data_IF_100481184028
#
_entry.id   IF_100481184028
#
_cell.length_a   1.000
_cell.length_b   1.000
_cell.length_c   1.000
_cell.angle_alpha   90.00
_cell.angle_beta   90.00
_cell.angle_gamma   90.00
#
_symmetry.space_group_name_H-M   'P 1'
#
loop_
_entity.id
_entity.type
_entity.pdbx_description
1 polymer ?
#
# COMPACT_ATOMS: atom_id res chain seq x y z
N UNK A 1 -10.17 11.09 -93.25
CA UNK A 1 -8.80 10.71 -92.63
C UNK A 1 -9.16 11.68 -90.76
N UNK A 2 -9.11 11.02 -90.10
CA UNK A 2 -9.55 11.02 -88.80
C UNK A 2 -8.06 10.74 -87.49
N UNK A 3 -7.47 11.97 -87.83
CA UNK A 3 -6.42 11.98 -86.41
C UNK A 3 -6.97 11.94 -85.04
N UNK A 4 -6.63 10.78 -84.69
CA UNK A 4 -6.56 10.13 -83.12
C UNK A 4 -5.74 11.04 -82.20
N UNK A 5 -5.93 11.60 -81.08
CA UNK A 5 -5.28 12.72 -80.25
C UNK A 5 -5.34 11.75 -79.06
N UNK A 6 -4.19 11.54 -78.85
CA UNK A 6 -3.81 10.38 -77.30
C UNK A 6 -3.60 11.35 -76.97
N UNK A 7 -4.29 11.56 -75.38
CA UNK A 7 -4.21 12.43 -74.18
C UNK A 7 -3.20 11.49 -73.10
N UNK A 8 -1.93 11.20 -72.85
CA UNK A 8 -1.44 10.86 -71.91
C UNK A 8 -1.61 11.87 -70.50
N UNK A 9 -2.68 11.33 -69.84
CA UNK A 9 -2.64 11.77 -68.25
C UNK A 9 -1.60 11.41 -67.63
N UNK A 10 -0.79 12.34 -66.87
CA UNK A 10 0.89 11.89 -66.18
C UNK A 10 -0.10 12.21 -64.75
N UNK A 11 -0.35 10.91 -64.03
CA UNK A 11 -0.79 11.23 -62.76
C UNK A 11 0.82 11.45 -61.86
N UNK A 12 1.09 12.51 -61.60
CA UNK A 12 1.91 12.75 -60.61
C UNK A 12 1.12 12.58 -59.14
N UNK A 13 1.54 11.40 -58.92
CA UNK A 13 1.29 11.04 -57.64
C UNK A 13 2.77 11.83 -56.43
N UNK A 14 2.49 12.80 -56.15
CA UNK A 14 2.93 13.45 -55.23
C UNK A 14 2.83 12.69 -54.02
N UNK A 15 4.16 11.70 -53.32
CA UNK A 15 4.79 11.30 -52.36
C UNK A 15 4.48 12.62 -51.07
N UNK A 16 3.75 12.66 -50.20
CA UNK A 16 4.12 13.93 -49.63
C UNK A 16 5.34 13.29 -48.54
N UNK A 17 6.44 13.09 -48.85
CA UNK A 17 7.28 12.54 -47.86
C UNK A 17 6.96 13.97 -46.42
N UNK A 18 6.54 13.54 -45.58
CA UNK A 18 6.68 14.42 -44.43
C UNK A 18 7.76 14.27 -44.06
N UNK A 19 8.47 15.44 -43.55
CA UNK A 19 9.39 15.84 -43.22
C UNK A 19 9.81 15.05 -41.71
N UNK A 20 10.75 13.75 -41.87
CA UNK A 20 10.97 13.57 -40.25
C UNK A 20 10.98 14.88 -39.06
N UNK A 21 10.10 14.15 -38.14
CA UNK A 21 9.83 15.39 -37.03
C UNK A 21 10.96 14.74 -35.92
N UNK A 22 11.94 15.45 -35.28
CA UNK A 22 12.86 15.17 -34.10
C UNK A 22 12.38 15.43 -33.24
N UNK A 23 12.18 15.12 -32.21
CA UNK A 23 11.63 15.58 -30.99
C UNK A 23 12.31 16.09 -29.92
N UNK A 24 13.59 16.27 -29.93
CA UNK A 24 14.37 17.01 -29.34
C UNK A 24 15.25 16.45 -28.40
N UNK A 25 15.66 15.16 -28.73
CA UNK A 25 16.21 14.75 -27.51
C UNK A 25 17.04 13.26 -28.07
N UNK A 26 17.96 12.86 -27.19
CA UNK A 26 18.12 11.67 -28.02
C UNK A 26 18.12 10.46 -26.88
N UNK A 27 18.93 9.31 -27.54
CA UNK A 27 18.59 7.74 -26.73
C UNK A 27 19.89 7.08 -27.40
N UNK A 28 21.09 6.79 -26.48
CA UNK A 28 22.50 6.47 -26.64
C UNK A 28 23.07 6.66 -28.22
N UNK A 29 23.00 8.30 -27.80
CA UNK A 29 23.86 9.38 -29.36
C UNK A 29 22.88 9.33 -30.42
N UNK A 30 21.67 8.40 -30.31
CA UNK A 30 20.85 8.79 -31.83
C UNK A 30 19.49 9.56 -31.40
N UNK A 31 19.31 10.80 -32.33
CA UNK A 31 17.91 11.34 -32.65
C UNK A 31 16.83 10.59 -32.47
N UNK A 32 15.98 10.75 -31.47
CA UNK A 32 14.11 10.26 -31.53
C UNK A 32 13.45 11.17 -32.29
N UNK A 33 12.88 9.87 -32.81
CA UNK A 33 12.35 11.03 -34.76
C UNK A 33 10.54 10.15 -34.60
N UNK A 34 10.17 10.61 -35.65
CA UNK A 34 8.69 10.12 -35.90
C UNK A 34 9.60 9.03 -36.52
N UNK A 35 10.22 8.53 -36.74
CA UNK A 35 10.71 7.44 -37.60
C UNK A 35 10.84 5.92 -36.49
N UNK A 36 11.52 6.42 -34.97
CA UNK A 36 11.84 5.34 -34.35
C UNK A 36 10.94 5.38 -33.29
N UNK A 37 10.46 6.34 -32.86
CA UNK A 37 9.70 6.73 -31.62
C UNK A 37 9.62 5.65 -31.09
N UNK A 38 8.33 4.70 -31.92
CA UNK A 38 7.97 3.60 -31.23
C UNK A 38 8.59 1.78 -30.34
N UNK A 39 10.00 2.12 -30.65
CA UNK A 39 10.87 1.12 -30.31
C UNK A 39 11.95 1.66 -30.56
N UNK A 40 12.71 2.18 -29.05
CA UNK A 40 14.24 2.08 -29.45
C UNK A 40 15.37 1.46 -29.22
N UNK A 41 14.60 -0.03 -29.19
CA UNK A 41 15.48 -1.02 -29.02
C UNK A 41 16.64 -1.31 -30.01
N UNK A 42 16.19 -1.05 -30.99
CA UNK A 42 16.64 -1.15 -32.38
C UNK A 42 17.98 -0.24 -32.66
N UNK A 43 18.45 0.90 -31.68
CA UNK A 43 19.65 1.54 -31.31
C UNK A 43 20.47 0.54 -30.56
N UNK A 44 21.60 0.83 -31.31
CA UNK A 44 22.31 -0.13 -30.60
C UNK A 44 22.88 -0.15 -29.23
N UNK A 45 23.06 -0.67 -27.99
CA UNK A 45 23.09 -0.51 -26.73
C UNK A 45 21.87 -0.04 -25.94
N UNK A 46 20.77 -0.40 -26.47
CA UNK A 46 19.39 -0.17 -25.50
C UNK A 46 18.83 -1.49 -25.93
N UNK A 47 18.27 -2.15 -24.85
CA UNK A 47 17.52 -3.47 -24.81
C UNK A 47 16.29 -2.93 -23.39
N UNK A 48 15.08 -3.95 -23.71
CA UNK A 48 13.96 -4.19 -23.08
C UNK A 48 13.09 -3.20 -23.66
N UNK A 49 12.33 -2.45 -23.71
CA UNK A 49 11.54 -1.82 -23.80
C UNK A 49 11.80 -0.45 -23.64
N UNK A 50 11.84 0.26 -25.13
CA UNK A 50 11.90 1.85 -24.93
C UNK A 50 11.22 2.37 -25.85
N UNK A 51 10.19 3.56 -25.35
CA UNK A 51 9.42 3.77 -26.87
C UNK A 51 9.17 5.69 -26.07
N UNK A 52 8.82 5.99 -26.52
CA UNK A 52 8.84 7.76 -26.67
C UNK A 52 7.04 7.70 -27.29
N UNK A 53 6.13 8.30 -26.46
CA UNK A 53 4.81 9.03 -26.80
C UNK A 53 5.04 10.55 -26.90
N UNK A 54 4.91 11.00 -28.07
CA UNK A 54 4.89 12.36 -28.63
C UNK A 54 3.91 13.52 -27.90
N UNK A 55 2.71 12.77 -27.91
CA UNK A 55 1.61 13.79 -27.05
C UNK A 55 1.54 13.72 -25.58
N UNK A 56 2.44 12.88 -25.11
CA UNK A 56 2.55 13.19 -23.54
C UNK A 56 3.87 13.54 -23.25
N UNK A 57 4.86 13.85 -24.14
CA UNK A 57 6.26 13.64 -24.26
C UNK A 57 6.65 12.84 -23.32
N UNK A 58 6.63 11.59 -23.34
CA UNK A 58 6.59 10.55 -22.25
C UNK A 58 7.42 9.64 -22.76
N UNK A 59 9.08 9.49 -22.37
CA UNK A 59 9.77 8.41 -22.49
C UNK A 59 9.82 7.07 -21.53
N UNK A 60 9.37 6.19 -22.05
CA UNK A 60 8.61 5.15 -21.20
C UNK A 60 10.22 4.42 -20.97
N UNK A 61 10.27 3.61 -19.82
CA UNK A 61 12.17 2.51 -19.95
C UNK A 61 11.09 1.22 -19.08
N UNK A 62 10.77 0.67 -19.44
CA UNK A 62 10.55 -0.89 -18.33
C UNK A 62 11.07 -1.87 -19.31
N UNK A 63 11.74 -2.53 -17.62
CA UNK A 63 12.70 -3.00 -18.20
C UNK A 63 14.18 -2.94 -18.67
N UNK A 64 14.31 -1.92 -18.91
CA UNK A 64 15.04 -1.26 -19.68
C UNK A 64 16.94 -1.29 -19.48
N UNK A 65 17.65 -1.54 -20.75
CA UNK A 65 19.10 -1.52 -20.01
C UNK A 65 19.26 0.13 -21.40
N UNK A 66 20.07 0.56 -20.73
CA UNK A 66 21.10 1.64 -21.90
C UNK A 66 22.51 1.25 -21.97
N UNK A 67 23.25 1.33 -22.86
CA UNK A 67 24.97 1.07 -22.41
C UNK A 67 25.06 2.04 -23.69
N UNK A 68 26.14 3.12 -23.28
CA UNK A 68 26.70 4.11 -24.17
C UNK A 68 28.44 4.27 -23.53
N UNK A 69 29.19 4.06 -24.81
CA UNK A 69 30.02 4.48 -24.48
C UNK A 69 30.80 5.69 -24.60
N UNK A 70 30.23 6.62 -25.58
CA UNK A 70 30.91 8.11 -25.91
C UNK A 70 30.09 9.12 -25.65
N UNK A 71 28.67 8.55 -25.60
CA UNK A 71 27.03 9.11 -25.87
C UNK A 71 26.57 9.45 -24.62
N UNK A 72 25.68 10.39 -24.02
CA UNK A 72 25.34 10.21 -23.14
C UNK A 72 24.12 9.38 -23.36
N UNK A 73 23.43 8.44 -22.49
CA UNK A 73 22.69 7.47 -22.68
C UNK A 73 21.32 8.79 -22.70
N UNK A 74 21.08 9.45 -21.99
CA UNK A 74 19.66 10.27 -22.30
C UNK A 74 20.17 11.92 -22.23
N UNK A 75 20.07 12.35 -23.79
CA UNK A 75 20.57 14.08 -24.13
C UNK A 75 18.99 14.76 -24.23
N UNK A 76 18.23 15.20 -23.12
CA UNK A 76 17.23 16.29 -23.26
C UNK A 76 18.03 17.42 -23.54
N UNK A 77 17.93 17.67 -25.17
CA UNK A 77 18.37 19.19 -25.52
C UNK A 77 17.78 20.12 -25.71
N UNK A 78 15.92 19.69 -26.34
CA UNK A 78 15.06 20.76 -26.52
C UNK A 78 13.26 20.60 -26.27
N UNK A 79 13.37 19.28 -25.68
CA UNK A 79 12.06 18.50 -25.14
C UNK A 79 11.71 18.98 -23.78
N UNK A 80 10.81 20.06 -24.28
CA UNK A 80 10.31 20.83 -22.86
C UNK A 80 9.76 19.99 -22.41
N UNK A 81 9.69 19.74 -21.09
CA UNK A 81 8.70 19.01 -20.48
C UNK A 81 8.82 17.51 -20.50
N UNK A 82 9.59 16.93 -20.74
CA UNK A 82 10.11 15.48 -21.18
C UNK A 82 9.82 14.80 -19.56
N UNK A 83 9.13 13.62 -19.65
CA UNK A 83 8.57 13.07 -18.80
C UNK A 83 9.46 11.30 -19.20
N UNK A 84 10.24 11.09 -18.35
CA UNK A 84 10.97 9.57 -17.91
C UNK A 84 10.32 8.55 -17.05
N UNK A 85 9.41 7.88 -17.77
CA UNK A 85 8.65 7.15 -16.81
C UNK A 85 8.97 5.75 -17.06
N UNK A 86 9.61 5.46 -15.66
CA UNK A 86 10.06 4.14 -15.35
C UNK A 86 9.16 3.19 -14.78
N UNK A 87 9.33 1.79 -15.53
CA UNK A 87 8.30 0.76 -14.77
C UNK A 87 9.11 -0.49 -14.87
N UNK A 88 9.43 -1.14 -13.69
CA UNK A 88 10.51 -2.29 -13.29
C UNK A 88 11.72 -1.39 -13.07
N UNK A 89 12.53 -2.75 -13.68
CA UNK A 89 14.02 -1.99 -13.12
C UNK A 89 14.69 -1.94 -14.14
N UNK A 90 15.37 -0.29 -14.47
CA UNK A 90 16.18 0.12 -15.34
C UNK A 90 17.54 0.21 -15.26
N UNK A 91 18.21 0.21 -15.97
CA UNK A 91 19.88 0.35 -16.17
C UNK A 91 20.91 1.23 -16.67
N UNK A 92 21.44 1.80 -16.60
CA UNK A 92 22.10 3.28 -17.74
C UNK A 92 23.50 2.73 -17.06
N UNK A 93 24.22 2.07 -17.91
CA UNK A 93 25.80 2.49 -17.87
C UNK A 93 26.58 3.39 -19.01
N UNK A 94 27.29 4.36 -18.49
CA UNK A 94 28.11 4.95 -19.49
C UNK A 94 29.77 5.59 -19.14
N UNK A 95 30.37 5.10 -20.17
CA UNK A 95 31.90 5.27 -20.11
C UNK A 95 32.60 6.56 -19.83
N UNK A 96 32.05 7.30 -20.97
CA UNK A 96 32.74 8.76 -21.03
C UNK A 96 31.75 9.64 -21.49
N UNK A 97 30.50 9.52 -20.89
CA UNK A 97 29.64 10.93 -21.25
C UNK A 97 28.90 11.11 -19.68
N UNK A 98 28.11 11.85 -19.98
CA UNK A 98 26.91 11.76 -19.11
C UNK A 98 25.44 10.54 -18.79
N UNK A 99 25.39 10.15 -17.83
CA UNK A 99 24.32 9.01 -17.81
C UNK A 99 23.23 9.56 -17.97
N UNK A 100 23.08 10.75 -17.38
CA UNK A 100 21.35 11.78 -18.37
C UNK A 100 21.75 13.04 -18.03
N UNK A 101 21.45 13.56 -19.31
CA UNK A 101 21.75 15.04 -19.19
C UNK A 101 20.75 15.90 -20.01
N UNK A 102 20.30 16.75 -18.95
CA UNK A 102 19.09 17.20 -19.56
C UNK A 102 19.00 18.80 -19.36
N UNK A 103 18.94 19.47 -20.53
CA UNK A 103 18.86 20.93 -20.97
C UNK A 103 17.62 21.77 -21.12
N UNK A 104 16.61 20.82 -20.64
CA UNK A 104 15.06 21.45 -20.31
C UNK A 104 14.64 20.60 -19.25
N UNK A 105 13.76 21.07 -18.73
CA UNK A 105 12.76 20.69 -18.13
C UNK A 105 12.70 19.16 -18.09
N UNK A 106 12.40 18.19 -16.98
CA UNK A 106 12.67 16.90 -17.02
C UNK A 106 11.55 16.36 -15.99
N UNK A 107 10.56 15.21 -15.79
CA UNK A 107 10.76 14.73 -14.60
C UNK A 107 10.67 13.16 -14.77
N UNK A 108 11.42 12.82 -13.94
CA UNK A 108 12.23 10.94 -14.06
C UNK A 108 10.51 10.49 -12.90
N UNK A 109 9.90 9.83 -13.44
CA UNK A 109 8.44 9.37 -12.61
C UNK A 109 8.50 8.07 -12.35
N UNK A 110 8.25 7.24 -11.38
CA UNK A 110 7.65 5.87 -11.83
C UNK A 110 6.48 5.42 -10.44
N UNK A 111 6.68 4.47 -9.82
CA UNK A 111 5.83 3.96 -8.98
C UNK A 111 6.78 3.34 -7.82
N UNK A 112 6.14 2.53 -6.50
CA UNK A 112 6.60 2.18 -5.61
C UNK A 112 7.95 1.00 -6.12
N UNK A 113 7.65 0.14 -7.06
CA UNK A 113 8.24 -0.90 -7.87
C UNK A 113 8.95 -0.81 -8.88
N UNK A 114 9.16 0.77 -9.22
CA UNK A 114 9.92 1.39 -10.12
C UNK A 114 11.32 1.97 -9.53
N UNK A 115 12.86 0.94 -10.44
CA UNK A 115 14.03 1.62 -10.26
C UNK A 115 14.49 2.01 -11.18
N UNK A 116 15.14 2.76 -11.21
CA UNK A 116 16.57 3.03 -12.36
C UNK A 116 18.16 3.40 -11.35
N UNK A 117 18.89 2.61 -12.54
CA UNK A 117 20.21 2.68 -11.91
C UNK A 117 21.20 3.43 -12.76
N UNK A 118 21.83 4.11 -12.69
CA UNK A 118 22.73 4.87 -13.37
C UNK A 118 24.21 5.03 -12.97
N UNK A 119 25.03 4.40 -13.50
CA UNK A 119 26.14 4.30 -13.54
C UNK A 119 27.42 4.47 -14.37
N UNK A 120 28.83 5.37 -13.96
CA UNK A 120 29.26 6.07 -15.13
C UNK A 120 30.49 6.42 -14.74
N UNK A 121 31.34 6.79 -15.46
CA UNK A 121 32.76 7.09 -14.81
C UNK A 121 33.12 9.16 -14.72
N UNK A 122 31.90 9.75 -14.79
CA UNK A 122 31.70 10.92 -15.12
C UNK A 122 30.87 11.67 -14.29
N UNK A 123 29.22 12.68 -15.07
CA UNK A 123 28.33 12.72 -14.27
C UNK A 123 27.55 11.84 -14.35
N UNK A 124 26.31 11.04 -13.33
CA UNK A 124 25.38 10.20 -13.68
C UNK A 124 24.67 11.01 -14.24
N UNK A 125 23.82 12.11 -13.08
CA UNK A 125 22.79 12.84 -13.79
C UNK A 125 23.17 14.48 -13.91
N UNK A 126 22.95 14.65 -15.01
CA UNK A 126 23.87 16.09 -15.22
C UNK A 126 22.75 16.57 -16.02
N UNK A 127 22.27 17.77 -15.15
CA UNK A 127 21.34 19.13 -15.45
C UNK A 127 21.54 20.57 -15.94
N UNK A 128 21.38 21.09 -17.25
CA UNK A 128 21.61 22.40 -17.12
C UNK A 128 20.55 23.03 -17.22
N UNK A 129 20.62 24.43 -16.69
CA UNK A 129 19.62 25.68 -17.06
C UNK A 129 18.35 25.30 -17.00
N UNK A 130 17.81 24.40 -16.18
CA UNK A 130 16.58 23.58 -16.18
C UNK A 130 16.07 23.26 -15.36
N UNK A 131 15.20 23.18 -14.22
CA UNK A 131 14.65 22.00 -13.35
C UNK A 131 14.62 20.34 -13.54
N UNK A 132 14.94 19.69 -12.70
CA UNK A 132 15.17 18.38 -12.68
C UNK A 132 14.04 18.22 -11.20
N UNK A 133 12.72 17.08 -11.88
CA UNK A 133 11.80 16.77 -10.64
C UNK A 133 12.60 15.00 -11.08
N UNK A 134 12.29 14.42 -9.27
CA UNK A 134 12.15 13.15 -9.80
C UNK A 134 10.94 12.48 -8.25
N UNK A 135 10.39 11.86 -9.15
CA UNK A 135 8.84 11.94 -8.16
C UNK A 135 8.79 10.53 -8.02
N UNK A 136 8.30 9.85 -6.85
CA UNK A 136 7.22 8.30 -6.93
C UNK A 136 8.51 7.39 -7.39
N UNK A 137 9.76 7.46 -7.65
CA UNK A 137 10.62 6.39 -8.05
C UNK A 137 12.09 6.01 -6.64
N UNK A 138 12.49 4.94 -6.97
CA UNK A 138 13.87 4.70 -6.85
C UNK A 138 15.17 5.19 -8.26
N UNK A 139 15.92 6.07 -7.59
CA UNK A 139 17.12 5.95 -8.22
C UNK A 139 18.46 6.01 -7.30
N UNK A 140 19.27 5.30 -8.34
CA UNK A 140 20.61 5.21 -7.30
C UNK A 140 21.41 5.86 -8.45
N UNK A 141 22.55 6.37 -8.46
CA UNK A 141 23.40 7.26 -9.37
C UNK A 141 24.82 6.74 -8.45
N UNK A 142 25.99 6.78 -9.08
CA UNK A 142 27.07 6.63 -9.14
C UNK A 142 28.08 7.26 -10.11
N UNK A 143 28.67 8.04 -9.89
CA UNK A 143 30.00 8.88 -10.60
C UNK A 143 30.93 9.66 -10.54
N UNK A 144 31.95 9.95 -10.92
CA UNK A 144 32.70 11.11 -10.78
C UNK A 144 31.58 12.18 -9.81
N UNK A 145 30.67 12.81 -10.39
CA UNK A 145 29.57 13.17 -9.66
C UNK A 145 28.40 12.58 -10.08
N UNK A 146 27.84 12.39 -8.68
CA UNK A 146 26.30 11.84 -8.75
C UNK A 146 25.06 12.60 -9.16
N UNK A 147 24.89 13.28 -8.80
CA UNK A 147 23.46 14.50 -9.38
C UNK A 147 24.09 15.56 -9.25
N UNK A 148 24.68 16.45 -10.48
CA UNK A 148 24.97 17.91 -10.49
C UNK A 148 24.37 18.54 -11.70
N UNK A 149 24.93 20.20 -11.11
CA UNK A 149 24.00 20.99 -12.49
C UNK A 149 25.23 21.41 -12.49
N UNK A 150 25.05 23.04 -13.25
CA UNK A 150 26.03 24.15 -13.77
C UNK A 150 26.14 24.94 -12.40
N UNK A 151 25.53 25.53 -11.13
CA UNK A 151 25.67 26.15 -10.19
C UNK A 151 25.46 27.93 -10.46
N UNK A 152 25.51 28.21 -11.83
CA UNK A 152 25.53 29.57 -12.02
C UNK A 152 23.99 30.30 -12.35
N UNK A 153 23.06 29.28 -12.20
CA UNK A 153 21.16 29.32 -13.04
C UNK A 153 20.41 28.90 -11.79
N UNK A 154 19.79 30.51 -11.67
CA UNK A 154 18.90 29.89 -10.45
C UNK A 154 17.25 28.89 -11.16
N UNK A 155 17.47 28.54 -11.80
CA UNK A 155 16.21 27.72 -12.50
C UNK A 155 17.09 25.97 -12.56
N UNK A 156 18.55 26.01 -12.26
CA UNK A 156 18.89 24.84 -11.76
C UNK A 156 18.12 24.06 -9.93
N UNK A 157 16.87 23.90 -10.00
CA UNK A 157 16.50 23.34 -8.90
C UNK A 157 16.56 21.62 -9.18
N UNK A 158 16.96 21.48 -7.88
CA UNK A 158 16.62 19.55 -7.93
C UNK A 158 15.51 19.45 -6.88
N UNK A 159 14.64 19.01 -7.57
CA UNK A 159 12.81 18.63 -6.74
C UNK A 159 13.01 16.80 -6.53
N UNK A 160 12.68 16.49 -5.03
CA UNK A 160 12.91 15.18 -4.94
C UNK A 160 11.40 15.18 -4.15
N UNK A 161 10.65 14.14 -4.75
CA UNK A 161 8.64 13.84 -4.19
C UNK A 161 8.69 12.35 -3.92
N UNK A 162 8.31 12.08 -2.66
CA UNK A 162 8.30 11.01 -2.27
C UNK A 162 9.07 9.80 -2.75
N UNK A 163 10.27 9.70 -2.73
CA UNK A 163 11.05 8.86 -3.59
C UNK A 163 12.56 8.48 -2.62
N UNK A 164 13.26 7.32 -2.92
CA UNK A 164 14.65 7.24 -2.60
C UNK A 164 15.38 7.35 -3.50
N UNK A 165 16.18 8.25 -2.96
CA UNK A 165 17.49 8.70 -3.67
C UNK A 165 18.76 8.03 -3.38
N UNK A 166 19.71 7.33 -3.99
CA UNK A 166 20.91 7.38 -3.39
C UNK A 166 21.62 8.03 -4.85
N UNK A 167 22.57 8.86 -3.93
CA UNK A 167 23.40 9.83 -5.00
C UNK A 167 24.99 9.05 -4.43
N UNK A 168 26.12 9.13 -5.40
CA UNK A 168 27.55 8.42 -4.89
C UNK A 168 28.38 9.55 -5.93
N UNK A 169 28.82 10.39 -5.61
CA UNK A 169 30.32 11.09 -6.07
C UNK A 169 31.29 11.61 -5.60
N UNK A 170 32.83 11.34 -5.70
CA UNK A 170 34.17 11.65 -5.27
C UNK A 170 34.18 12.77 -5.03
N UNK A 171 33.79 13.62 -6.23
CA UNK A 171 33.83 14.73 -6.35
C UNK A 171 32.37 15.42 -5.54
N UNK A 172 31.77 15.00 -6.06
CA UNK A 172 30.21 15.58 -5.19
C UNK A 172 29.60 14.76 -5.68
N UNK A 173 28.40 14.56 -4.25
CA UNK A 173 27.24 13.17 -4.41
C UNK A 173 25.83 14.32 -4.88
N UNK A 174 25.70 15.02 -4.57
CA UNK A 174 24.66 16.16 -5.24
C UNK A 174 25.23 17.60 -4.85
N UNK A 175 25.98 18.20 -5.89
CA UNK A 175 26.45 19.21 -5.92
C UNK A 175 26.02 20.11 -7.05
N UNK A 176 26.84 21.62 -7.48
CA UNK A 176 26.80 22.49 -8.36
C UNK A 176 25.29 22.80 -8.45
N UNK A 177 23.68 22.69 -7.73
CA UNK A 177 22.85 23.28 -7.86
C UNK A 177 22.38 24.34 -7.33
N UNK A 178 21.04 25.01 -7.90
CA UNK A 178 20.75 26.21 -6.85
C UNK A 178 19.98 26.30 -6.30
N UNK A 179 19.22 24.72 -5.93
CA UNK A 179 18.27 24.68 -4.86
C UNK A 179 18.19 22.75 -4.50
N UNK A 180 17.55 22.80 -3.78
CA UNK A 180 17.32 21.25 -3.15
C UNK A 180 16.08 21.48 -2.70
N UNK A 181 14.68 20.55 -3.10
CA UNK A 181 13.40 20.84 -2.32
C UNK A 181 13.07 19.44 -2.10
N UNK A 182 12.64 18.85 -1.05
CA UNK A 182 12.26 17.89 -0.46
C UNK A 182 10.93 17.49 0.09
N UNK A 183 10.02 17.18 -1.24
CA UNK A 183 8.59 17.27 -0.69
C UNK A 183 8.00 15.12 -0.27
N UNK A 184 7.58 15.32 0.87
CA UNK A 184 7.71 13.72 1.61
C UNK A 184 8.70 13.12 1.80
N UNK A 185 9.92 13.32 1.54
CA UNK A 185 11.49 12.85 1.62
C UNK A 185 12.35 13.66 3.10
N UNK A 186 13.20 13.37 2.81
CA UNK A 186 14.73 13.94 4.00
C UNK A 186 15.62 13.12 3.89
N UNK A 187 16.75 13.89 4.06
CA UNK A 187 17.92 13.27 3.86
C UNK A 187 18.49 11.79 5.23
N UNK A 188 18.68 11.28 4.65
CA UNK A 188 19.16 9.99 6.17
C UNK A 188 20.55 10.26 6.15
N UNK A 189 21.14 9.43 5.05
CA UNK A 189 22.86 9.64 5.09
C UNK A 189 23.14 10.58 4.24
N UNK A 190 24.49 11.65 4.51
CA UNK A 190 24.81 11.36 6.37
C UNK A 190 24.01 12.04 6.66
N UNK A 191 23.32 11.45 8.39
CA UNK A 191 22.82 12.15 9.06
C UNK A 191 22.83 13.81 9.47
N UNK A 192 22.15 14.30 9.72
CA UNK A 192 22.20 16.19 9.67
C UNK A 192 22.67 16.56 8.45
N UNK A 193 22.97 16.10 7.18
CA UNK A 193 23.02 17.00 6.32
C UNK A 193 22.72 17.33 5.61
N UNK A 194 22.19 18.35 4.93
CA UNK A 194 21.75 19.52 4.54
C UNK A 194 21.55 20.60 2.93
N UNK A 195 21.06 20.78 1.99
CA UNK A 195 21.37 21.50 1.54
C UNK A 195 22.01 22.74 1.85
N UNK A 196 22.86 23.30 1.11
CA UNK A 196 23.87 24.81 1.75
C UNK A 196 23.94 25.39 0.72
N UNK A 197 23.57 26.55 0.57
CA UNK A 197 23.56 27.50 -0.95
C UNK A 197 24.57 28.12 -0.77
N UNK A 198 25.64 27.87 0.06
CA UNK A 198 26.97 28.98 -0.24
C UNK A 198 27.94 27.55 -1.10
N UNK A 199 28.00 26.50 -0.40
CA UNK A 199 28.43 25.54 -1.20
C UNK A 199 27.69 25.07 -2.56
N UNK A 200 26.46 25.37 -2.70
CA UNK A 200 25.38 24.84 -4.17
C UNK A 200 25.37 23.17 -4.27
N UNK A 201 25.32 23.03 -2.41
CA UNK A 201 25.45 20.81 -2.85
C UNK A 201 24.78 20.78 -1.29
N UNK A 202 24.39 19.25 -1.21
CA UNK A 202 23.73 18.58 -0.07
C UNK A 202 25.35 18.82 0.37
N UNK A 203 25.14 19.30 1.85
CA UNK A 203 26.35 19.38 3.13
C UNK A 203 26.63 18.77 4.30
N UNK A 204 27.54 18.50 4.59
CA UNK A 204 27.79 18.14 5.88
C UNK A 204 28.82 18.85 6.77
N UNK A 205 28.43 19.93 7.89
CA UNK A 205 29.72 20.73 8.63
C UNK A 205 30.32 21.68 7.76
N UNK A 206 29.24 22.05 6.25
CA UNK A 206 29.71 23.08 5.37
C UNK A 206 30.57 22.64 4.63
N UNK A 207 30.87 21.04 4.39
CA UNK A 207 31.85 21.10 3.38
C UNK A 207 30.58 20.27 1.98
N UNK A 208 31.14 19.95 0.59
CA UNK A 208 29.79 19.16 -0.07
C UNK A 208 30.14 17.23 0.01
N UNK A 209 29.43 17.01 0.65
CA UNK A 209 29.26 15.55 0.89
C UNK A 209 29.65 14.71 -0.53
N UNK A 210 30.96 13.81 -0.32
CA UNK A 210 31.52 12.99 -1.54
C UNK A 210 31.28 11.98 -1.16
N UNK A 211 30.98 11.18 0.01
CA UNK A 211 30.55 10.13 0.10
C UNK A 211 28.84 9.75 -0.34
N UNK A 212 28.88 8.43 0.07
CA UNK A 212 26.99 8.55 -0.50
C UNK A 212 25.93 9.43 0.11
N UNK A 213 25.28 10.01 -0.67
CA UNK A 213 24.50 10.67 0.08
C UNK A 213 22.89 9.71 0.02
N UNK A 214 21.72 9.60 0.81
CA UNK A 214 21.00 9.16 0.66
C UNK A 214 19.49 9.29 1.40
N UNK A 215 18.76 10.05 -0.11
CA UNK A 215 17.21 10.62 0.33
C UNK A 215 16.18 9.63 0.63
N UNK A 216 16.00 9.64 1.59
CA UNK A 216 14.53 8.61 2.17
C UNK A 216 13.25 9.41 1.50
N UNK A 217 12.19 8.50 1.19
CA UNK A 217 10.47 9.11 1.71
C UNK A 217 10.23 8.80 3.29
N UNK A 218 9.61 9.56 3.53
CA UNK A 218 9.16 10.09 4.76
C UNK A 218 8.44 8.52 5.06
N UNK A 219 8.20 7.95 6.53
CA UNK A 219 7.45 6.73 7.24
C UNK A 219 6.23 7.11 7.95
N UNK A 220 5.10 6.38 7.57
CA UNK A 220 3.54 6.79 7.95
C UNK A 220 4.03 6.10 9.88
N UNK A 221 5.47 5.42 10.39
CA UNK A 221 5.41 4.94 11.59
C UNK A 221 4.61 3.12 12.02
N UNK A 222 4.05 2.92 9.81
CA UNK A 222 3.37 1.39 9.74
C UNK A 222 4.67 0.87 9.32
N UNK A 223 5.12 -0.89 9.73
CA UNK A 223 5.80 -1.63 8.76
C UNK A 223 4.90 -3.02 8.00
N UNK A 224 5.56 -2.94 6.87
CA UNK A 224 4.75 -4.31 6.93
C UNK A 224 6.20 -5.37 6.61
N UNK A 225 5.66 -6.82 6.54
CA UNK A 225 7.12 -7.76 6.77
C UNK A 225 8.32 -6.90 7.05
N UNK A 226 8.45 -6.06 8.08
CA UNK A 226 9.94 -5.23 8.43
C UNK A 226 10.34 -4.24 7.73
N UNK A 227 9.20 -3.77 6.39
CA UNK A 227 9.77 -2.54 5.79
C UNK A 227 8.35 -1.46 5.93
N UNK A 228 9.09 -0.32 5.89
CA UNK A 228 8.04 0.67 5.99
C UNK A 228 7.29 1.17 5.35
N UNK A 229 6.03 1.50 5.81
CA UNK A 229 5.53 2.44 4.46
C UNK A 229 5.34 3.76 4.70
N UNK A 230 5.51 4.05 3.84
CA UNK A 230 6.17 5.00 2.99
C UNK A 230 5.33 6.17 2.40
N UNK A 231 5.77 7.30 2.17
CA UNK A 231 4.84 8.42 1.02
C UNK A 231 5.10 7.49 -0.11
N UNK A 232 6.66 6.80 -0.71
CA UNK A 232 6.87 5.90 -1.84
C UNK A 232 5.64 5.44 -2.05
N UNK A 233 5.16 3.97 -0.97
CA UNK A 233 4.56 2.74 -1.48
C UNK A 233 3.42 2.28 -0.89
N UNK A 234 3.02 3.25 -0.08
CA UNK A 234 1.62 3.30 0.54
C UNK A 234 0.54 3.38 -0.44
N UNK A 235 0.35 3.32 -1.45
CA UNK A 235 -0.57 3.00 -2.74
C UNK A 235 -0.34 1.72 -3.00
N UNK A 236 0.45 1.06 -2.80
CA UNK A 236 0.63 -0.37 -3.28
C UNK A 236 1.76 -0.83 -2.91
N UNK A 237 1.44 -1.81 -1.24
CA UNK A 237 2.77 -2.11 -0.58
C UNK A 237 2.78 -3.49 -1.01
N UNK A 238 2.58 -3.97 -2.46
CA UNK A 238 3.31 -5.14 -3.12
C UNK A 238 4.40 -5.29 -3.53
N UNK A 239 4.66 -4.15 -3.69
CA UNK A 239 6.16 -3.97 -3.89
C UNK A 239 7.24 -4.45 -2.81
N UNK A 240 6.70 -4.22 -1.71
CA UNK A 240 7.52 -4.95 -0.32
C UNK A 240 7.79 -6.41 -0.60
N UNK A 241 8.84 -6.97 -0.59
CA UNK A 241 9.12 -8.53 -0.99
C UNK A 241 8.37 -9.15 0.32
N UNK A 242 7.97 -10.43 0.09
CA UNK A 242 6.84 -11.58 0.90
C UNK A 242 5.26 -10.53 1.25
N UNK A 243 4.73 -9.28 -0.26
CA UNK A 243 3.25 -8.90 -0.07
C UNK A 243 3.08 -9.57 -1.00
N UNK A 244 1.60 -9.99 -1.06
CA UNK A 244 0.75 -10.88 -2.57
C UNK A 244 -0.95 -10.22 -2.35
N UNK A 245 -1.50 -9.64 -3.47
CA UNK A 245 -2.44 -10.18 -3.58
C UNK A 245 -2.71 -8.65 -3.30
N UNK A 246 -3.92 -7.72 -3.10
CA UNK A 246 -3.86 -6.52 -2.59
C UNK A 246 -3.13 -5.50 -1.40
N UNK A 247 -2.60 -4.81 -1.10
CA UNK A 247 -2.56 -4.19 0.13
C UNK A 247 -1.92 -2.91 -0.02
N UNK A 248 -2.69 -1.98 0.35
CA UNK A 248 -3.07 -0.08 0.85
C UNK A 248 -2.61 0.34 2.05
N UNK A 249 -2.39 1.47 1.83
CA UNK A 249 -2.07 2.31 3.20
C UNK A 249 -3.08 3.93 2.84
N UNK A 250 -3.64 4.07 3.37
CA UNK A 250 -4.79 5.35 3.00
C UNK A 250 -4.41 6.40 4.66
N UNK A 251 -2.99 7.70 4.40
CA UNK A 251 -2.76 8.38 5.45
C UNK A 251 -3.79 9.52 6.13
N UNK A 252 -4.81 9.87 5.34
CA UNK A 252 -5.89 10.57 5.76
C UNK A 252 -6.89 9.97 6.47
N UNK A 253 -7.31 8.87 6.33
CA UNK A 253 -8.27 8.04 6.99
C UNK A 253 -7.64 6.89 7.90
N UNK A 254 -6.54 6.95 8.10
CA UNK A 254 -5.26 6.24 8.93
C UNK A 254 -5.62 4.42 8.59
N UNK A 255 -6.29 4.16 7.35
CA UNK A 255 -6.49 2.45 7.23
C UNK A 255 -5.23 1.92 5.93
N UNK A 256 -4.92 1.20 6.74
CA UNK A 256 -4.81 0.24 5.97
C UNK A 256 -5.67 -1.21 5.44
N UNK A 257 -5.82 -1.03 4.09
CA UNK A 257 -6.47 -2.07 3.19
C UNK A 257 -5.72 -3.45 2.99
N UNK A 258 -6.44 -4.24 3.27
CA UNK A 258 -6.26 -5.64 2.50
C UNK A 258 -6.97 -6.86 2.15
N UNK A 259 -6.57 -6.69 0.67
CA UNK A 259 -7.95 -7.10 -0.08
C UNK A 259 -7.28 -8.34 -1.08
N UNK A 260 -7.67 -9.67 0.17
CA UNK A 260 -6.81 -11.12 -0.50
C UNK A 260 -5.66 -11.32 -0.45
N UNK A 261 -5.17 -10.41 0.63
CA UNK A 261 -3.88 -10.22 0.75
C UNK A 261 -3.47 -11.29 1.57
N UNK A 262 -1.76 -11.74 1.22
CA UNK A 262 -1.12 -12.41 1.92
C UNK A 262 0.38 -11.86 2.13
N UNK A 263 0.66 -11.50 3.47
CA UNK A 263 2.15 -11.17 3.72
C UNK A 263 2.62 -12.36 4.47
N UNK A 264 3.92 -13.00 3.98
CA UNK A 264 4.82 -13.60 4.10
C UNK A 264 6.21 -13.14 5.02
N UNK A 265 6.81 -12.81 6.11
CA UNK A 265 7.79 -12.75 7.00
C UNK A 265 8.68 -14.08 7.82
N UNK A 266 8.95 -14.46 6.87
CA UNK A 266 9.62 -16.21 7.44
C UNK A 266 11.09 -15.64 7.71
N UNK A 267 11.71 -14.50 7.85
CA UNK A 267 13.24 -14.58 8.96
C UNK A 267 13.53 -14.58 10.36
N UNK A 268 13.94 -14.66 10.74
CA UNK A 268 14.80 -14.75 11.99
C UNK A 268 13.97 -13.27 12.67
N UNK A 269 13.32 -13.45 13.65
CA UNK A 269 12.82 -12.56 14.37
C UNK A 269 12.15 -11.77 13.52
N UNK A 270 11.60 -11.49 12.34
CA UNK A 270 10.66 -11.15 11.68
C UNK A 270 9.44 -10.74 11.98
N UNK A 271 8.78 -9.69 12.09
CA UNK A 271 7.57 -9.67 11.99
C UNK A 271 6.57 -8.90 10.95
N UNK A 272 5.02 -9.59 10.31
CA UNK A 272 4.46 -9.56 10.08
C UNK A 272 4.08 -7.82 9.50
N UNK A 273 2.82 -7.30 10.60
CA UNK A 273 2.29 -6.13 10.09
C UNK A 273 2.92 -5.29 11.57
N UNK A 274 3.34 -4.61 11.81
CA UNK A 274 3.60 -2.84 12.76
C UNK A 274 3.02 -1.76 12.77
N UNK A 275 2.26 -1.53 14.00
CA UNK A 275 1.65 0.19 13.72
C UNK A 275 2.78 0.28 15.16
N UNK A 276 3.32 1.60 14.75
CA UNK A 276 4.42 2.04 15.64
C UNK A 276 3.75 3.78 16.34
N UNK A 277 3.33 4.56 15.68
CA UNK A 277 3.00 5.38 16.26
C UNK A 277 1.68 6.29 15.45
N UNK A 278 0.81 5.19 14.73
CA UNK A 278 -0.34 6.04 14.44
C UNK A 278 -1.60 5.92 14.91
N UNK A 279 -1.86 6.74 15.79
CA UNK A 279 -3.47 6.10 16.36
C UNK A 279 -4.80 6.11 15.62
N UNK A 280 -5.61 6.01 16.45
CA UNK A 280 -7.07 5.42 15.70
C UNK A 280 -6.73 4.70 14.24
N UNK A 281 -5.63 3.99 14.54
CA UNK A 281 -5.29 2.56 13.10
C UNK A 281 -6.49 1.88 12.85
N UNK A 282 -7.33 1.75 11.70
CA UNK A 282 -7.80 0.70 10.68
C UNK A 282 -7.16 -0.03 10.33
N UNK A 283 -7.51 -1.72 10.38
CA UNK A 283 -7.09 -2.68 9.26
C UNK A 283 -8.57 -2.97 8.83
N UNK A 284 -8.76 -2.47 7.59
CA UNK A 284 -9.96 -3.19 6.92
C UNK A 284 -9.76 -4.43 6.06
N UNK A 285 -10.50 -4.82 6.15
CA UNK A 285 -10.34 -6.69 5.69
C UNK A 285 -11.58 -6.71 4.62
N UNK A 286 -10.79 -7.19 3.27
CA UNK A 286 -11.61 -7.79 2.20
C UNK A 286 -10.95 -9.29 2.10
N UNK A 287 -12.46 -9.74 1.48
CA UNK A 287 -12.07 -11.42 1.08
C UNK A 287 -11.09 -11.92 2.36
N UNK A 288 -9.95 -13.01 2.06
CA UNK A 288 -9.35 -13.33 3.20
C UNK A 288 -7.96 -13.24 3.24
N UNK A 289 -7.46 -12.47 4.01
CA UNK A 289 -6.36 -12.46 4.26
C UNK A 289 -5.64 -12.96 5.44
N UNK A 290 -4.21 -13.34 4.88
CA UNK A 290 -2.85 -14.18 6.08
C UNK A 290 -1.97 -13.43 5.92
N UNK A 291 -1.55 -13.15 7.08
CA UNK A 291 -0.10 -12.63 8.10
C UNK A 291 0.50 -13.58 8.82
N UNK A 292 1.56 -14.28 7.96
CA UNK A 292 2.41 -14.87 8.59
C UNK A 292 3.89 -14.44 9.29
N UNK A 293 4.34 -14.60 10.19
CA UNK A 293 5.46 -14.31 10.68
C UNK A 293 6.41 -14.74 11.87
N UNK A 294 8.04 -14.64 11.64
CA UNK A 294 8.63 -16.03 12.28
C UNK A 294 8.07 -15.26 13.80
N UNK A 295 8.23 -13.48 14.45
CA UNK A 295 8.42 -13.89 15.69
C UNK A 295 6.79 -13.04 15.92
N UNK A 296 6.47 -12.30 15.68
CA UNK A 296 4.85 -11.39 15.64
C UNK A 296 4.22 -10.98 14.57
N UNK A 297 2.79 -11.83 14.36
CA UNK A 297 2.41 -11.65 12.69
C UNK A 297 1.64 -10.58 12.52
N UNK A 298 1.15 -10.01 14.08
CA UNK A 298 0.73 -8.16 14.06
C UNK A 298 0.95 -7.71 15.13
N UNK A 299 1.74 -6.36 15.23
CA UNK A 299 1.95 -5.80 16.89
C UNK A 299 1.31 -4.20 16.49
N UNK A 300 0.65 -3.96 17.44
CA UNK A 300 -0.40 -3.02 17.46
C UNK A 300 0.23 -1.90 18.55
N UNK A 301 1.14 -1.18 18.44
CA UNK A 301 1.59 -0.35 19.59
C UNK A 301 0.68 0.84 19.96
N UNK A 302 -0.54 1.19 19.30
CA UNK A 302 -1.48 2.36 19.25
C UNK A 302 -2.79 1.87 19.07
N UNK A 303 -3.65 2.51 19.64
CA UNK A 303 -5.24 2.36 19.46
C UNK A 303 -5.86 1.66 18.20
N UNK A 304 -6.23 0.70 17.94
CA UNK A 304 -6.35 0.25 16.46
C UNK A 304 -7.95 -0.32 16.45
N UNK A 305 -8.43 -0.53 15.38
CA UNK A 305 -9.59 -1.07 14.67
C UNK A 305 -9.22 -2.37 13.70
N UNK A 306 -9.77 -3.71 13.82
CA UNK A 306 -9.38 -4.40 12.36
C UNK A 306 -10.88 -5.17 12.40
N UNK A 307 -11.24 -4.32 10.94
CA UNK A 307 -13.22 -4.28 10.83
C UNK A 307 -13.21 -4.93 9.31
N UNK A 308 -14.26 -5.05 8.66
CA UNK A 308 -14.97 -5.33 7.50
C UNK A 308 -15.36 -6.82 7.13
N UNK A 309 -15.36 -6.68 5.83
CA UNK A 309 -16.42 -8.04 5.31
C UNK A 309 -15.84 -9.38 5.68
N UNK A 310 -14.19 -8.84 5.77
CA UNK A 310 -13.36 -10.07 5.22
C UNK A 310 -13.02 -10.93 6.61
N UNK A 311 -11.41 -11.83 5.85
CA UNK A 311 -11.26 -12.45 7.20
C UNK A 311 -9.77 -12.01 7.48
N UNK A 312 -9.31 -12.39 8.61
CA UNK A 312 -7.99 -12.18 8.70
C UNK A 312 -6.78 -13.24 9.46
N UNK A 313 -5.78 -14.06 9.41
CA UNK A 313 -5.14 -14.89 9.72
C UNK A 313 -4.35 -15.08 9.97
N UNK A 314 -3.89 -14.90 11.41
CA UNK A 314 -2.52 -14.48 11.93
C UNK A 314 -2.02 -15.33 12.45
N UNK A 315 -0.81 -16.04 11.92
CA UNK A 315 -0.22 -16.74 12.45
C UNK A 315 1.49 -16.71 12.91
N UNK A 316 1.92 -16.45 13.99
CA UNK A 316 3.25 -16.39 14.64
C UNK A 316 4.15 -18.23 14.92
N UNK A 317 5.40 -17.98 14.43
CA UNK A 317 6.00 -19.46 14.61
C UNK A 317 6.81 -19.60 16.40
N UNK A 318 6.62 -18.22 16.69
CA UNK A 318 7.49 -18.33 18.04
C UNK A 318 7.09 -17.70 18.94
N UNK A 319 6.79 -16.03 18.89
CA UNK A 319 6.03 -15.28 19.55
C UNK A 319 4.13 -14.91 19.47
N UNK A 320 3.77 -13.95 19.52
CA UNK A 320 2.23 -13.36 19.38
C UNK A 320 1.58 -13.60 17.60
N UNK A 321 0.82 -14.27 17.84
CA UNK A 321 -0.14 -14.03 16.92
C UNK A 321 -1.00 -12.41 16.31
N UNK A 322 -1.42 -12.11 17.33
CA UNK A 322 -1.39 -10.45 17.80
C UNK A 322 -0.95 -9.69 19.06
N UNK A 323 -0.17 -9.28 18.78
CA UNK A 323 0.46 -8.09 20.38
C UNK A 323 -0.04 -6.64 20.34
N UNK A 324 -0.80 -6.62 21.19
CA UNK A 324 -1.19 -5.08 21.96
C UNK A 324 -0.74 -4.23 22.82
N UNK A 325 0.55 -4.10 22.29
CA UNK A 325 1.36 -3.63 23.17
C UNK A 325 1.07 -2.11 23.33
N UNK A 326 0.55 -1.90 24.70
CA UNK A 326 0.31 -0.52 25.35
C UNK A 326 -1.18 -0.10 25.04
N UNK A 327 -1.59 -0.82 23.74
CA UNK A 327 -2.88 -0.60 23.01
C UNK A 327 -4.07 -1.22 23.34
N UNK A 328 -4.97 -0.31 23.02
CA UNK A 328 -6.70 -0.90 23.16
C UNK A 328 -6.96 -1.20 21.77
N UNK A 329 -7.51 -2.43 21.30
CA UNK A 329 -7.73 -2.95 19.80
C UNK A 329 -9.24 -3.62 20.08
N UNK A 330 -9.86 -3.17 18.76
CA UNK A 330 -11.01 -3.41 18.51
C UNK A 330 -11.37 -4.17 17.54
N UNK A 331 -11.91 -5.07 17.81
CA UNK A 331 -12.48 -6.19 16.34
C UNK A 331 -13.67 -6.04 15.93
N UNK A 332 -13.92 -5.39 14.78
CA UNK A 332 -15.41 -5.02 14.97
C UNK A 332 -16.27 -5.51 13.59
N UNK A 333 -17.37 -6.39 13.15
CA UNK A 333 -17.70 -7.03 11.91
C UNK A 333 -17.03 -7.69 11.07
N UNK A 334 -16.32 -8.53 11.97
CA UNK A 334 -15.13 -9.20 11.16
C UNK A 334 -15.03 -10.85 11.22
N UNK A 335 -13.64 -11.29 10.92
CA UNK A 335 -13.50 -12.46 11.33
C UNK A 335 -11.73 -12.69 11.42
N UNK A 336 -11.78 -13.03 12.60
CA UNK A 336 -10.07 -13.26 12.98
C UNK A 336 -9.57 -14.66 13.38
N UNK A 337 -8.78 -15.06 13.12
CA UNK A 337 -8.24 -16.32 13.36
C UNK A 337 -6.92 -16.12 13.73
N UNK A 338 -6.15 -16.12 14.61
CA UNK A 338 -4.58 -16.19 16.00
C UNK A 338 -4.35 -17.14 16.25
N UNK A 339 -2.92 -17.42 15.74
CA UNK A 339 -2.45 -18.38 15.92
C UNK A 339 -0.60 -18.09 16.33
N UNK A 340 -0.15 -19.10 17.62
CA UNK A 340 1.22 -18.32 18.16
C UNK A 340 1.89 -19.12 19.23
N UNK A 341 2.52 -19.06 19.65
CA UNK A 341 2.80 -19.28 21.25
C UNK A 341 2.34 -18.48 21.91
N UNK A 342 1.89 -17.21 22.00
CA UNK A 342 0.57 -16.49 22.56
C UNK A 342 -0.29 -16.23 21.35
N UNK A 343 -1.94 -16.88 21.77
CA UNK A 343 -2.43 -16.32 20.57
C UNK A 343 -2.79 -14.47 20.37
N UNK A 344 -3.84 -14.07 21.06
CA UNK A 344 -3.77 -12.42 21.38
C UNK A 344 -3.00 -12.80 22.98
N UNK A 345 -2.39 -11.13 22.81
CA UNK A 345 -2.04 -11.20 24.28
C UNK A 345 -1.69 -9.70 24.31
N UNK A 346 -1.23 -8.77 25.57
CA UNK A 346 -0.40 -7.58 26.07
C UNK A 346 0.74 -7.57 26.21
N UNK A 347 1.26 -6.54 27.17
CA UNK A 347 2.27 -6.57 27.43
C UNK A 347 2.37 -6.47 29.16
N UNK A 348 3.52 -7.48 29.29
CA UNK A 348 3.89 -7.87 31.24
C UNK A 348 3.70 -6.16 31.76
N UNK A 349 2.84 -6.16 32.72
CA UNK A 349 2.72 -4.92 33.39
C UNK A 349 2.64 -3.56 33.05
N UNK A 350 1.95 -3.32 31.73
CA UNK A 350 0.52 -2.87 31.18
C UNK A 350 -1.02 -3.01 31.59
N UNK A 351 -1.40 -1.72 31.43
CA UNK A 351 -2.41 -1.56 32.55
C UNK A 351 -3.85 -1.25 31.51
N UNK A 352 -3.34 -1.05 29.88
CA UNK A 352 -4.08 -0.10 28.83
C UNK A 352 -4.56 -1.24 28.01
N UNK A 353 -3.98 -2.51 27.19
CA UNK A 353 -4.34 -3.26 27.04
C UNK A 353 -5.29 -3.81 26.75
N UNK A 354 -6.75 -2.85 26.61
CA UNK A 354 -8.39 -3.66 26.49
C UNK A 354 -8.71 -3.78 24.70
N UNK A 355 -8.82 -5.64 25.25
CA UNK A 355 -9.49 -6.24 23.91
C UNK A 355 -11.27 -6.05 23.31
N UNK A 356 -11.60 -5.14 22.36
CA UNK A 356 -13.24 -5.38 22.51
C UNK A 356 -13.61 -6.69 21.02
N UNK A 357 -14.08 -6.89 21.40
CA UNK A 357 -14.92 -8.14 20.20
C UNK A 357 -15.81 -7.63 20.13
N UNK A 358 -16.45 -6.84 18.68
CA UNK A 358 -18.11 -6.25 18.30
C UNK A 358 -18.39 -7.38 17.26
N UNK A 359 -19.58 -7.75 17.28
CA UNK A 359 -20.21 -8.60 16.19
C UNK A 359 -19.63 -9.17 15.43
N UNK A 360 -18.45 -10.10 16.01
CA UNK A 360 -17.16 -10.53 15.05
C UNK A 360 -16.67 -12.10 15.54
N UNK A 361 -16.35 -12.89 14.76
CA UNK A 361 -15.90 -14.59 15.09
C UNK A 361 -14.31 -14.14 15.24
N UNK A 362 -14.31 -14.22 16.60
CA UNK A 362 -12.59 -14.56 16.75
C UNK A 362 -12.28 -16.20 17.16
N UNK A 363 -11.21 -16.69 16.76
CA UNK A 363 -10.30 -18.00 17.60
C UNK A 363 -8.86 -17.07 17.32
N UNK A 364 -8.49 -17.67 18.85
CA UNK A 364 -7.24 -17.41 19.17
C UNK A 364 -6.80 -18.58 20.09
N UNK A 365 -5.71 -19.38 19.59
CA UNK A 365 -4.90 -20.25 20.09
C UNK A 365 -3.35 -20.04 20.48
N UNK A 366 -2.99 -19.71 21.79
CA UNK A 366 -1.66 -20.13 22.19
C UNK A 366 -1.29 -21.03 22.61
N UNK A 367 0.07 -21.87 21.90
CA UNK A 367 0.36 -22.93 22.52
C UNK A 367 1.33 -23.07 23.51
N UNK A 368 1.42 -21.83 24.18
CA UNK A 368 2.63 -21.43 25.31
C UNK A 368 2.17 -21.12 26.55
N UNK A 369 1.72 -19.77 26.23
CA UNK A 369 1.53 -18.86 27.35
C UNK A 369 0.53 -18.85 27.46
N UNK A 370 -0.77 -18.83 26.72
CA UNK A 370 -2.21 -18.20 27.01
C UNK A 370 -2.74 -17.58 25.22
N UNK A 371 -4.49 -18.41 25.33
CA UNK A 371 -4.78 -17.87 23.80
C UNK A 371 -5.19 -16.10 23.68
N UNK A 372 -5.65 -15.83 24.97
CA UNK A 372 -6.22 -14.47 25.16
C UNK A 372 -5.41 -14.14 26.69
N UNK A 373 -3.98 -13.53 26.59
CA UNK A 373 -3.38 -13.37 28.09
C UNK A 373 -3.09 -11.63 28.32
N UNK A 374 -2.49 -11.39 29.33
CA UNK A 374 -1.93 -10.25 29.57
C UNK A 374 -2.49 -8.87 29.00
N UNK A 375 -3.53 -8.94 28.87
CA UNK A 375 -4.47 -8.11 28.16
C UNK A 375 -5.41 -7.46 30.05
N UNK A 376 -5.55 -6.11 30.24
CA UNK A 376 -6.08 -5.49 31.41
C UNK A 376 -7.20 -5.36 31.43
N UNK A 377 -8.30 -5.82 29.99
CA UNK A 377 -9.78 -6.36 30.28
C UNK A 377 -10.08 -6.60 28.79
N UNK A 378 -11.45 -7.52 28.55
CA UNK A 378 -11.70 -8.53 27.78
C UNK A 378 -13.42 -7.76 27.76
N UNK A 379 -13.63 -7.08 26.97
CA UNK A 379 -14.89 -6.39 26.23
C UNK A 379 -15.94 -7.25 25.49
N UNK A 380 -16.59 -7.96 25.40
CA UNK A 380 -17.77 -8.65 24.54
C UNK A 380 -19.42 -8.16 24.08
N UNK A 381 -19.15 -7.29 23.50
CA UNK A 381 -20.01 -6.28 22.55
C UNK A 381 -21.06 -7.30 21.47
N UNK A 382 -22.06 -7.56 22.10
CA UNK A 382 -22.61 -8.58 21.37
C UNK A 382 -22.31 -9.94 20.76
N UNK A 383 -21.19 -10.42 21.83
CA UNK A 383 -20.42 -11.37 21.34
C UNK A 383 -20.31 -12.38 22.60
N UNK A 384 -19.94 -13.63 22.27
CA UNK A 384 -19.97 -14.55 24.28
C UNK A 384 -18.63 -15.39 23.43
N UNK A 385 -18.17 -15.95 25.01
CA UNK A 385 -16.73 -16.79 24.39
C UNK A 385 -18.26 -18.21 24.28
N UNK A 386 -17.74 -18.93 23.27
CA UNK A 386 -18.29 -20.50 23.20
C UNK A 386 -17.36 -21.84 23.34
N UNK A 387 -16.23 -21.61 22.79
CA UNK A 387 -15.51 -22.60 23.49
C UNK A 387 -14.09 -21.96 23.99
N UNK A 388 -13.56 -23.04 25.06
CA UNK A 388 -14.54 -23.85 25.77
C UNK A 388 -15.58 -23.52 26.39
N UNK A 389 -16.45 -24.24 26.74
CA UNK A 389 -17.97 -24.00 27.44
C UNK A 389 -17.10 -23.44 29.00
N UNK A 390 -17.46 -22.50 29.58
CA UNK A 390 -17.09 -21.88 31.14
C UNK A 390 -15.87 -21.70 30.78
N UNK A 391 -15.86 -21.17 29.83
CA UNK A 391 -14.12 -20.05 30.40
C UNK A 391 -14.72 -18.70 30.11
N UNK A 392 -13.73 -18.31 31.18
CA UNK A 392 -14.25 -16.43 31.09
C UNK A 392 -13.08 -15.54 31.43
N UNK A 393 -13.08 -14.26 31.47
CA UNK A 393 -12.22 -13.50 31.42
C UNK A 393 -11.35 -13.34 33.04
N UNK A 394 -10.32 -13.42 33.76
CA UNK A 394 -10.04 -13.22 34.48
C UNK A 394 -9.39 -11.97 34.67
N UNK A 395 -10.04 -10.79 35.52
CA UNK A 395 -9.02 -9.83 35.43
C UNK A 395 -7.87 -9.85 36.36
N UNK A 396 -7.63 -10.61 37.24
CA UNK A 396 -6.81 -10.98 38.34
C UNK A 396 -5.50 -11.53 37.28
N UNK A 397 -5.71 -12.55 36.74
CA UNK A 397 -4.60 -12.79 35.65
C UNK A 397 -4.58 -12.14 34.51
N UNK A 398 -5.71 -11.54 34.42
CA UNK A 398 -5.26 -11.15 32.96
C UNK A 398 -5.41 -11.93 31.96
N UNK A 399 -6.26 -12.45 31.65
CA UNK A 399 -6.43 -13.64 30.80
C UNK A 399 -7.79 -14.42 30.44
N UNK A 400 -7.75 -15.04 29.69
CA UNK A 400 -9.21 -16.03 29.56
C UNK A 400 -8.36 -17.43 30.29
N UNK A 401 -9.52 -18.02 30.83
CA UNK A 401 -9.25 -18.81 32.05
C UNK A 401 -10.15 -19.84 31.94
N UNK A 402 -9.87 -21.22 32.16
CA UNK A 402 -10.68 -22.22 32.24
C UNK A 402 -10.65 -22.96 33.16
N UNK A 403 -11.56 -23.15 34.28
CA UNK A 403 -11.45 -23.73 36.07
C UNK A 403 -10.33 -22.90 36.55
N UNK A 404 -10.02 -21.66 36.48
CA UNK A 404 -9.14 -20.76 37.24
C UNK A 404 -7.85 -21.00 36.58
N UNK A 405 -7.26 -21.59 35.53
CA UNK A 405 -6.26 -22.00 34.94
C UNK A 405 -5.76 -21.33 33.76
N UNK A 406 -5.23 -20.02 33.30
CA UNK A 406 -4.54 -19.73 31.69
C UNK A 406 -4.98 -20.68 30.86
N UNK A 407 -5.96 -20.44 30.31
CA UNK A 407 -6.13 -21.35 28.80
C UNK A 407 -5.42 -21.03 27.69
N UNK A 408 -4.55 -22.63 27.37
CA UNK A 408 -3.81 -22.76 26.59
C UNK A 408 -3.98 -23.01 25.23
N UNK A 409 -5.64 -23.68 24.68
CA UNK A 409 -5.83 -24.03 23.22
C UNK A 409 -7.15 -23.16 22.82
N UNK A 410 -7.14 -23.63 21.80
CA UNK A 410 -8.40 -23.07 20.57
C UNK A 410 -9.38 -22.17 22.25
N UNK A 411 -9.57 -20.62 21.80
CA UNK A 411 -11.08 -19.98 22.66
C UNK A 411 -11.29 -19.30 21.24
N UNK A 412 -12.93 -19.22 20.94
CA UNK A 412 -14.06 -19.10 20.37
C UNK A 412 -14.48 -17.79 20.57
N UNK A 413 -14.71 -16.97 20.38
CA UNK A 413 -16.06 -15.83 20.58
C UNK A 413 -16.56 -16.09 19.13
N UNK A 414 -18.03 -15.70 19.95
CA UNK A 414 -18.64 -15.64 18.70
C UNK A 414 -19.94 -14.76 19.07
N UNK A 415 -20.69 -14.20 17.77
CA UNK A 415 -21.51 -13.47 17.83
C UNK A 415 -22.83 -13.56 18.48
N UNK A 416 -23.07 -13.21 19.70
CA UNK A 416 -24.74 -13.68 20.22
C UNK A 416 -25.99 -13.54 19.01
N UNK A 417 -25.88 -14.28 18.56
CA UNK A 417 -27.33 -13.92 18.08
C UNK A 417 -28.63 -13.08 18.72
N UNK A 418 -28.84 -12.58 19.07
CA UNK A 418 -29.92 -11.92 19.97
C UNK A 418 -31.05 -11.46 19.11
N UNK A 419 -31.33 -12.23 17.73
CA UNK A 419 -32.46 -12.29 17.39
C UNK A 419 -33.07 -13.03 18.37
N UNK A 420 -34.20 -12.83 18.81
CA UNK A 420 -35.23 -13.45 19.23
C UNK A 420 -35.67 -14.36 17.92
N UNK A 421 -34.86 -15.94 17.78
CA UNK A 421 -35.34 -16.80 16.80
C UNK A 421 -37.16 -16.77 16.87
N UNK A 422 -37.34 -16.34 15.69
CA UNK A 422 -39.21 -16.30 15.53
C UNK A 422 -39.42 -17.51 16.16
N UNK A 423 -40.12 -17.26 17.51
CA UNK A 423 -40.62 -18.64 17.98
C UNK A 423 -41.68 -18.91 17.24
N UNK A 424 -41.15 -20.25 16.13
CA UNK A 424 -42.13 -21.19 15.36
C UNK A 424 -42.96 -22.03 17.11
N UNK A 425 -43.37 -20.82 17.56
CA UNK A 425 -44.76 -21.46 18.23
C UNK A 425 -45.37 -22.46 17.26
N UNK A 426 -44.62 -24.21 17.95
CA UNK A 426 -46.19 -25.19 17.05
C UNK A 426 -47.40 -24.16 17.22
N UNK A 427 -47.76 -24.19 15.89
CA UNK A 427 -48.52 -23.63 16.35
C UNK A 427 -50.27 -24.30 16.88
N UNK A 428 -50.72 -24.17 17.47
CA UNK A 428 -51.42 -25.27 18.18
C UNK A 428 -52.39 -25.15 17.60
N UNK A 429 -53.36 -26.52 16.88
CA UNK A 429 -54.27 -26.85 15.87
C UNK A 429 -54.94 -25.77 15.92
N UNK A 430 -55.11 -24.73 15.69
CA UNK A 430 -56.47 -23.53 15.96
C UNK A 430 -57.75 -24.75 16.35
N UNK A 431 -58.12 -23.66 17.46
CA UNK A 431 -59.02 -24.54 18.35
C UNK A 431 -60.31 -23.94 17.54
N UNK A 432 -60.97 -24.95 16.92
CA UNK A 432 -62.19 -24.43 16.50
C UNK A 432 -62.86 -24.44 17.17
N UNK A 433 -64.03 -23.05 17.27
CA UNK A 433 -65.04 -23.09 17.61
C UNK A 433 -65.06 -21.03 17.83
N UNK A 434 -66.43 -20.77 18.93
CA UNK A 434 -66.44 -19.29 18.59
C UNK A 434 -65.85 -19.27 20.48
N UNK A 435 -64.93 -18.28 20.69
CA UNK A 435 -64.62 -17.96 21.48
C UNK A 435 -65.24 -16.38 22.28
N UNK A 436 -65.47 -15.92 23.57
CA UNK A 436 -65.27 -14.87 23.66
C UNK A 436 -63.93 -13.80 23.96
N UNK A 437 -64.39 -12.11 24.13
CA UNK A 437 -62.85 -11.90 24.50
C UNK A 437 -62.15 -12.41 25.73
N UNK A 438 -62.86 -13.12 26.61
CA UNK A 438 -62.15 -13.96 27.83
C UNK A 438 -61.20 -15.28 27.63
N UNK A 439 -61.79 -15.52 25.97
CA UNK A 439 -61.27 -17.00 25.74
C UNK A 439 -61.88 -17.79 26.69
N UNK A 440 -63.30 -18.07 26.57
CA UNK A 440 -64.13 -19.07 27.17
C UNK A 440 -64.57 -19.43 25.73
N UNK A 441 -65.08 -20.81 25.45
CA UNK A 441 -65.98 -21.56 23.95
C UNK A 441 -67.10 -20.81 24.36
N UNK A 442 -67.72 -20.64 23.39
CA UNK A 442 -69.15 -20.51 23.66
C UNK A 442 -69.83 -21.45 22.60
N UNK A 443 -71.05 -22.28 23.05
CA UNK A 443 -71.89 -23.49 22.51
C UNK A 443 -72.76 -22.87 21.44
N UNK A 444 -73.27 -21.48 21.60
CA UNK A 444 -74.22 -20.69 20.60
C UNK A 444 -73.24 -20.48 19.32
N UNK A 445 -74.78 -21.22 18.07
CA UNK A 445 -73.97 -20.91 16.76
C UNK A 445 -73.91 -18.98 16.68
N UNK A 446 -73.16 -18.89 15.80
CA UNK A 446 -73.00 -17.63 15.23
C UNK A 446 -74.36 -16.73 15.39
N UNK A 447 -74.65 -17.31 14.23
CA UNK A 447 -76.32 -16.11 14.10
C UNK A 447 -76.84 -16.17 15.66
N UNK A 448 -76.54 -16.92 16.69
CA UNK A 448 -77.83 -17.11 17.93
C UNK A 448 -76.36 -15.62 18.92
N UNK A 449 -75.39 -15.43 18.60
CA UNK A 449 -74.86 -14.53 19.29
C UNK A 449 -75.14 -12.98 19.27
N UNK A 450 -75.42 -12.33 20.64
CA UNK A 450 -75.57 -11.24 20.55
C UNK A 450 -74.61 -10.25 20.02
N UNK A 451 -74.60 -9.00 19.41
CA UNK A 451 -73.47 -7.93 19.04
C UNK A 451 -72.96 -8.02 20.02
N UNK A 452 -71.47 -8.23 19.21
CA UNK A 452 -69.97 -8.28 20.17
C UNK A 452 -69.14 -8.84 19.17
N UNK A 453 -67.76 -9.08 20.04
CA UNK A 453 -66.64 -9.14 19.29
C UNK A 453 -66.10 -10.53 19.54
N UNK A 454 -65.63 -11.38 19.03
CA UNK A 454 -65.79 -13.15 19.18
C UNK A 454 -64.46 -13.46 18.44
N UNK A 455 -63.71 -13.65 19.12
CA UNK A 455 -63.11 -15.24 18.44
C UNK A 455 -63.03 -16.24 17.44
N UNK A 456 -63.55 -16.07 16.46
CA UNK A 456 -63.99 -17.67 15.47
C UNK A 456 -62.76 -18.31 14.78
N UNK A 457 -62.57 -19.71 15.07
CA UNK A 457 -61.06 -20.54 14.36
C UNK A 457 -60.14 -19.56 14.84
N UNK A 458 -59.67 -19.00 15.36
CA UNK A 458 -58.50 -17.90 16.09
C UNK A 458 -58.54 -16.75 15.22
N UNK A 459 -59.64 -16.52 14.67
CA UNK A 459 -60.22 -14.77 13.82
C UNK A 459 -61.08 -14.27 14.90
N UNK A 460 -60.48 -13.05 14.84
CA UNK A 460 -61.64 -11.69 15.55
C UNK A 460 -62.33 -11.43 14.15
N UNK A 461 -63.67 -11.93 14.88
CA UNK A 461 -64.89 -11.23 14.16
C UNK A 461 -65.66 -10.12 14.55
N UNK A 462 -66.19 -9.60 14.40
CA UNK A 462 -67.84 -8.72 14.98
C UNK A 462 -69.17 -8.96 14.22
N UNK A 463 -69.55 -9.24 15.32
CA UNK A 463 -71.09 -9.15 15.33
C UNK A 463 -71.74 -8.02 15.12
N UNK A 464 -72.45 -7.39 14.17
CA UNK A 464 -73.63 -6.23 14.13
C UNK A 464 -74.84 -6.82 14.91
#
# INVERSE_FOLDING_TARGET
MRMFLTLVLIVMSSAFVMAQENYGFKVAGVDVTSDNYLDLTEINGVSGKVYFDPNTRTLTLDNATIEADTYNAILNKTCKYLVIELLGTNTINVTSAAGLYMCESTTIVGGSGSKLTVKNDRCAVLFESSPLEIVNCWLEVEGEWGISADSDVAEEVLTIRNSHVEATGPTGSICDIAGLELDGCYIDIPSKAAYDADTKSVALNGETVTDKVVIEPNSYGIYIADKPVTTLNYKDLTSIYGVSGSASYDPDTKTLTLDNATIERNSTDGTGIVNKTVSDFTVKLIGNNTVTADLASMVLNQTSTITGDGSLHLTSKRFCGLDMENASVTIDNTSLFVKGGYGIAGFIGAESEVLTVRNSHVEAEGSGSGSITLISNLILDNCAITQPVGAEFDADQKAVVLNGEVFKSKVVIEPVNNSIGTITADVPARKQGIYNLNGVKLTQQWDDLPAGIYIVDGVKRVKN
#
